data_IF_000238893307
#
_entry.id   IF_000238893307
#
_cell.length_a   1.000
_cell.length_b   1.000
_cell.length_c   1.000
_cell.angle_alpha   90.00
_cell.angle_beta   90.00
_cell.angle_gamma   90.00
#
_symmetry.space_group_name_H-M   'P 1'
#
loop_
_entity.id
_entity.type
_entity.pdbx_description
1 polymer ?
#
# COMPACT_ATOMS: atom_id res chain seq x y z
N UNK A 1 -8.78 -5.57 6.01
CA UNK A 1 -8.15 -5.71 4.64
C UNK A 1 -7.11 -5.03 4.58
N UNK A 2 -5.83 -5.85 4.24
CA UNK A 2 -4.52 -5.21 4.46
C UNK A 2 -4.17 -4.77 2.83
N UNK A 3 -3.89 -3.46 1.97
CA UNK A 3 -3.74 -2.57 0.84
C UNK A 3 -2.16 -3.02 0.73
N UNK A 4 -1.58 -3.42 -1.16
CA UNK A 4 -0.38 -4.21 -1.19
C UNK A 4 -0.35 -3.08 -2.23
N UNK A 5 1.04 -2.36 -2.04
CA UNK A 5 1.37 -1.46 -3.19
C UNK A 5 2.76 -1.77 -3.36
N UNK A 6 3.69 -1.79 -4.52
CA UNK A 6 4.72 -1.34 -4.92
C UNK A 6 5.13 -0.31 -6.43
N UNK A 7 5.93 0.08 -6.47
CA UNK A 7 6.13 1.43 -7.24
C UNK A 7 7.21 0.55 -8.57
N UNK A 8 7.73 -0.39 -8.00
CA UNK A 8 9.09 -1.46 -8.76
C UNK A 8 9.00 -2.71 -9.32
N UNK A 9 9.10 -3.14 -10.35
CA UNK A 9 9.15 -4.62 -10.78
C UNK A 9 10.06 -5.62 -9.23
N UNK A 10 10.91 -5.21 -8.68
CA UNK A 10 11.62 -5.70 -6.95
C UNK A 10 10.36 -5.63 -6.29
N UNK A 11 9.81 -4.72 -5.77
CA UNK A 11 8.57 -4.41 -4.93
C UNK A 11 7.49 -4.82 -5.84
N UNK A 12 7.21 -5.42 -6.47
CA UNK A 12 5.92 -6.61 -6.98
C UNK A 12 6.23 -8.04 -6.63
N UNK A 13 7.51 -8.33 -6.82
CA UNK A 13 7.76 -9.77 -6.41
C UNK A 13 7.49 -9.89 -4.87
N UNK A 14 8.32 -8.74 -4.42
CA UNK A 14 8.46 -8.93 -2.87
C UNK A 14 6.48 -8.79 -2.25
N UNK A 15 5.69 -7.87 -3.36
CA UNK A 15 4.25 -7.75 -3.21
C UNK A 15 3.28 -9.59 -3.08
N UNK A 16 3.91 -9.89 -3.96
CA UNK A 16 3.67 -11.15 -4.40
C UNK A 16 3.76 -12.07 -3.93
N UNK A 17 5.04 -12.31 -3.29
CA UNK A 17 5.50 -13.41 -1.85
C UNK A 17 4.43 -13.00 -0.81
N UNK A 18 3.83 -12.05 -0.45
CA UNK A 18 3.11 -11.69 0.90
C UNK A 18 1.66 -12.01 0.37
N UNK A 19 1.05 -11.51 -0.61
CA UNK A 19 0.18 -11.88 -0.99
C UNK A 19 -0.30 -13.16 -1.07
N UNK A 20 0.34 -14.34 -1.89
CA UNK A 20 0.89 -15.74 -1.74
C UNK A 20 0.22 -16.31 -0.50
N UNK A 21 1.35 -15.81 0.54
CA UNK A 21 1.23 -15.94 2.37
C UNK A 21 -0.05 -15.81 2.98
N UNK A 22 -0.49 -14.96 2.31
CA UNK A 22 -1.95 -14.50 3.32
C UNK A 22 -3.24 -14.02 2.32
N UNK A 23 -3.51 -15.65 1.73
CA UNK A 23 -4.89 -15.17 1.03
C UNK A 23 -6.19 -14.88 1.29
N UNK A 24 -6.88 -14.12 0.70
CA UNK A 24 -8.25 -13.52 1.00
C UNK A 24 -8.02 -12.25 2.72
N UNK A 25 -6.51 -12.14 2.41
CA UNK A 25 -6.85 -11.30 3.46
C UNK A 25 -6.20 -10.14 3.38
N UNK A 26 -5.51 -9.75 1.71
CA UNK A 26 -4.69 -8.98 1.23
C UNK A 26 -5.43 -8.20 -0.21
N UNK A 27 -5.19 -7.18 -0.56
CA UNK A 27 -5.75 -6.61 -2.06
C UNK A 27 -4.20 -5.86 -2.48
N UNK A 28 -4.26 -5.90 -3.81
CA UNK A 28 -3.47 -5.23 -4.83
C UNK A 28 -3.63 -4.34 -5.42
N UNK A 29 -3.12 -3.29 -5.16
CA UNK A 29 -3.34 -1.83 -5.79
C UNK A 29 -2.30 -1.59 -6.59
N UNK A 30 -2.69 -1.63 -8.07
CA UNK A 30 -1.95 -0.94 -9.44
C UNK A 30 -1.85 0.45 -10.24
N UNK A 31 -1.42 0.89 -11.04
CA UNK A 31 -1.31 2.29 -11.33
C UNK A 31 -0.18 2.85 -10.91
N UNK A 32 -0.80 4.41 -11.30
CA UNK A 32 0.23 5.50 -10.52
C UNK A 32 0.15 5.19 -9.02
N UNK A 33 1.20 5.27 -8.70
CA UNK A 33 1.48 4.81 -7.10
C UNK A 33 1.06 5.38 -5.98
N UNK A 34 0.96 7.00 -6.30
CA UNK A 34 0.06 7.66 -5.45
C UNK A 34 -1.19 7.64 -5.42
N UNK A 35 -1.96 7.14 -6.78
CA UNK A 35 -3.23 6.94 -6.85
C UNK A 35 -3.54 5.27 -6.22
N UNK A 36 -3.03 4.91 -6.46
CA UNK A 36 -3.05 3.38 -5.57
C UNK A 36 -2.46 3.52 -4.25
N UNK A 37 -1.32 4.49 -3.78
CA UNK A 37 -1.75 4.86 -2.04
C UNK A 37 -3.03 5.70 -1.60
N UNK A 38 -3.54 6.63 -2.54
CA UNK A 38 -4.69 7.16 -2.43
C UNK A 38 -6.08 6.14 -1.95
N UNK A 39 -6.20 5.38 -2.77
CA UNK A 39 -7.31 4.62 -3.22
C UNK A 39 -7.50 3.45 -1.92
N UNK A 40 -5.79 2.80 -1.86
CA UNK A 40 -5.75 1.70 -0.82
C UNK A 40 -6.19 2.26 0.70
N UNK A 41 -5.53 3.42 1.08
CA UNK A 41 -6.06 4.11 1.96
C UNK A 41 -7.28 4.24 2.58
N UNK A 42 -8.39 4.84 1.35
CA UNK A 42 -9.26 4.91 1.82
C UNK A 42 -9.96 3.58 1.91
N UNK A 43 -9.78 2.07 1.13
CA UNK A 43 -10.58 1.32 1.25
C UNK A 43 -9.92 0.08 2.44
N UNK A 44 -8.66 0.34 3.06
CA UNK A 44 -8.21 -0.60 3.89
C UNK A 44 -8.01 -0.11 5.10
N UNK A 45 -7.92 -0.80 5.98
CA UNK A 45 -7.29 -0.75 7.17
C UNK A 45 -5.66 -0.59 8.08
N UNK A 46 -5.07 -1.22 6.71
CA UNK A 46 -3.91 -1.48 6.80
C UNK A 46 -3.12 -1.55 5.64
N UNK A 47 -1.56 -0.87 5.56
CA UNK A 47 -1.10 -0.79 4.04
C UNK A 47 0.32 -1.68 4.34
N UNK A 48 0.86 -2.02 3.04
CA UNK A 48 1.81 -2.49 3.51
C UNK A 48 2.87 -1.91 1.80
N UNK A 49 3.21 -1.02 1.67
CA UNK A 49 4.69 -0.25 0.67
C UNK A 49 5.63 -0.67 0.17
N UNK A 50 5.87 -1.44 -0.54
CA UNK A 50 7.00 -1.73 -1.12
C UNK A 50 7.37 -0.72 -1.88
N UNK A 51 8.01 0.46 -1.52
CA UNK A 51 8.42 1.74 -1.59
C UNK A 51 9.61 1.91 -0.50
N UNK A 52 10.17 3.49 -1.24
CA UNK A 52 11.26 3.69 0.03
C UNK A 52 10.43 4.68 0.56
N UNK A 53 11.11 4.66 1.90
CA UNK A 53 10.11 5.33 3.29
C UNK A 53 10.21 6.59 3.20
N UNK A 54 10.37 7.46 1.82
CA UNK A 54 9.88 9.09 2.38
C UNK A 54 9.52 9.32 1.45
N UNK A 55 9.10 8.03 -0.29
CA UNK A 55 7.85 8.18 -0.69
C UNK A 55 6.44 7.89 0.34
N UNK A 56 7.17 7.27 0.95
CA UNK A 56 5.15 6.59 1.74
C UNK A 56 5.22 7.70 2.33
N UNK A 57 5.74 8.67 3.65
CA UNK A 57 5.45 9.80 4.32
C UNK A 57 5.19 10.31 3.57
N UNK A 58 5.73 10.84 2.24
CA UNK A 58 4.90 11.76 1.51
C UNK A 58 3.89 11.84 0.94
N UNK A 59 3.38 9.98 0.46
CA UNK A 59 2.00 10.19 -0.21
C UNK A 59 1.11 10.35 1.07
N UNK A 60 1.48 9.44 1.90
CA UNK A 60 0.42 9.16 3.32
C UNK A 60 0.22 10.43 4.23
N UNK A 61 1.10 11.21 4.43
CA UNK A 61 1.37 12.49 5.17
C UNK A 61 -0.28 13.59 5.01
N UNK A 62 -0.54 13.48 3.52
CA UNK A 62 -1.88 14.48 2.84
C UNK A 62 -3.32 13.76 3.23
N UNK A 63 -2.97 12.25 3.77
CA UNK A 63 -3.94 11.64 4.12
C UNK A 63 -4.43 11.51 5.67
N UNK A 64 -3.68 11.72 6.31
CA UNK A 64 -3.92 11.47 8.10
C UNK A 64 -4.96 12.98 8.20
N UNK A 65 -5.92 12.44 8.75
CA UNK A 65 -6.78 13.44 9.83
C UNK A 65 -6.31 13.40 10.77
N UNK A 66 -6.69 12.22 11.92
CA UNK A 66 -6.07 12.12 12.90
C UNK A 66 -5.58 10.89 13.17
N UNK A 67 -5.34 11.02 14.94
CA UNK A 67 -4.64 9.46 15.63
C UNK A 67 -5.48 8.82 16.10
N UNK A 68 -6.88 8.92 16.10
CA UNK A 68 -8.39 8.24 16.49
C UNK A 68 -8.68 7.11 15.20
N UNK A 69 -8.76 7.94 14.08
CA UNK A 69 -8.86 6.55 12.92
C UNK A 69 -7.75 6.19 12.26
#
# INVERSE_FOLDING_TARGET
>A
MIGLISATAAGAAARDRLAAAWPGRTRVYGGPVGDAVRTAFAECDRLVCFLATGAVVRLVAPLLDDKRT
#
